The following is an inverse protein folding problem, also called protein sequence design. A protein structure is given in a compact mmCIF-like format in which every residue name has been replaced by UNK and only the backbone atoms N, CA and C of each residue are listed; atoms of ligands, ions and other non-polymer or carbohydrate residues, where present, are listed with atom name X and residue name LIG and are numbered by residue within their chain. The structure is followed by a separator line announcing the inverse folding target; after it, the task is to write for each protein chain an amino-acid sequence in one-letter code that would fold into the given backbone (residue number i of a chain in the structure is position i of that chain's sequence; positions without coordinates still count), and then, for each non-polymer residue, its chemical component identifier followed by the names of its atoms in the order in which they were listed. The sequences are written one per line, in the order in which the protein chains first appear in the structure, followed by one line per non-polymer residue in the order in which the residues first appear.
data_IF_588452674762
#
_entry.id   IF_588452674762
#
_cell.length_a   1.000
_cell.length_b   1.000
_cell.length_c   1.000
_cell.angle_alpha   90.00
_cell.angle_beta   90.00
_cell.angle_gamma   90.00
#
_symmetry.space_group_name_H-M   'P 1'
#
loop_
_entity.id
_entity.type
_entity.pdbx_description
1 polymer ?
#
# COMPACT_ATOMS: atom_id res chain seq x y z
N UNK A 1 -5.12 -29.02 9.97
CA UNK A 1 -4.17 -28.10 9.89
C UNK A 1 -4.59 -27.96 8.70
N UNK A 2 -5.13 -26.86 8.75
CA UNK A 2 -6.54 -25.84 7.57
C UNK A 2 -5.70 -25.51 6.90
N UNK A 3 -5.82 -25.46 5.42
CA UNK A 3 -5.61 -24.33 4.45
C UNK A 3 -6.51 -23.62 4.07
N UNK A 4 -6.02 -22.13 3.85
CA UNK A 4 -6.86 -20.92 4.02
C UNK A 4 -6.22 -20.01 2.61
N UNK A 5 -7.39 -19.61 1.77
CA UNK A 5 -6.99 -18.55 0.65
C UNK A 5 -6.94 -17.08 1.53
N UNK A 6 -5.29 -17.00 1.21
CA UNK A 6 -4.77 -15.40 1.46
C UNK A 6 -4.53 -14.70 -0.04
N UNK A 7 -4.54 -13.16 0.22
CA UNK A 7 -4.00 -12.79 -0.72
C UNK A 7 -2.06 -12.78 -0.05
N UNK A 8 -1.39 -12.94 -0.83
CA UNK A 8 0.24 -12.20 -0.67
C UNK A 8 0.18 -10.79 0.17
N UNK A 9 1.29 -10.53 1.30
CA UNK A 9 1.58 -9.10 1.80
C UNK A 9 2.56 -8.48 0.83
N UNK A 10 2.35 -7.21 -0.34
CA UNK A 10 3.26 -6.73 -0.76
C UNK A 10 3.69 -5.89 0.34
N UNK A 11 5.25 -6.22 -0.08
CA UNK A 11 6.37 -5.17 1.22
C UNK A 11 7.12 -4.23 0.31
N UNK A 12 7.81 -2.97 0.71
CA UNK A 12 8.20 -2.19 -0.29
C UNK A 12 9.91 -2.60 -0.12
N UNK A 13 10.63 -2.61 -1.09
CA UNK A 13 11.92 -3.33 -1.10
C UNK A 13 12.95 -2.22 -0.46
N UNK A 14 12.36 -0.81 -1.24
CA UNK A 14 13.34 0.74 -0.80
C UNK A 14 13.11 1.31 -0.09
N UNK A 15 13.39 2.13 0.99
CA UNK A 15 13.47 2.95 1.64
C UNK A 15 13.34 4.37 1.07
N UNK A 16 12.22 5.33 0.74
CA UNK A 16 12.47 6.19 0.29
C UNK A 16 13.23 7.42 1.21
N UNK A 17 14.91 7.78 0.31
CA UNK A 17 15.54 8.43 1.29
C UNK A 17 14.83 10.24 1.67
N UNK A 18 13.78 10.71 1.10
CA UNK A 18 12.66 11.39 1.06
C UNK A 18 12.09 11.66 1.92
N UNK A 19 12.04 10.17 2.78
CA UNK A 19 10.46 10.05 3.53
C UNK A 19 10.36 11.36 4.63
N UNK A 20 11.28 11.22 5.65
CA UNK A 20 11.46 12.70 6.45
C UNK A 20 10.68 13.68 5.75
N UNK A 21 11.35 13.97 5.02
CA UNK A 21 11.07 15.59 4.13
C UNK A 21 9.16 15.66 3.87
N UNK A 22 8.90 14.20 2.92
CA UNK A 22 7.40 14.12 2.88
C UNK A 22 6.35 14.08 3.58
N UNK A 23 6.97 13.29 5.15
CA UNK A 23 6.14 13.28 6.58
C UNK A 23 6.06 14.45 6.71
N UNK A 24 7.04 15.37 7.11
CA UNK A 24 6.85 16.90 7.69
C UNK A 24 5.98 17.76 6.62
N UNK A 25 5.91 17.75 5.40
CA UNK A 25 5.07 17.98 4.59
C UNK A 25 3.73 17.94 4.70
N UNK A 26 3.62 16.31 4.65
CA UNK A 26 2.10 16.05 5.35
C UNK A 26 1.30 16.76 6.72
N UNK A 27 2.45 16.53 7.45
CA UNK A 27 1.97 17.06 8.53
C UNK A 27 1.85 18.54 8.73
N UNK A 28 2.47 19.23 8.11
CA UNK A 28 1.67 20.54 7.86
C UNK A 28 0.53 20.71 7.22
N UNK A 29 0.28 20.47 5.89
CA UNK A 29 -0.85 19.94 5.43
C UNK A 29 -1.82 19.74 6.59
N UNK A 30 -2.27 18.45 6.97
CA UNK A 30 -2.93 18.13 8.21
C UNK A 30 -3.08 19.33 9.26
N UNK A 31 -2.12 20.21 9.36
CA UNK A 31 -2.39 21.11 10.67
C UNK A 31 -3.25 22.24 9.90
N UNK A 32 -3.37 22.62 8.76
CA UNK A 32 -4.40 23.55 7.87
C UNK A 32 -5.24 23.36 7.41
N UNK A 33 -5.26 21.72 7.56
CA UNK A 33 -6.76 20.93 6.93
C UNK A 33 -8.39 21.73 7.57
N UNK A 34 -9.17 21.79 6.87
CA UNK A 34 -10.51 22.43 7.39
C UNK A 34 -11.72 21.27 6.28
N UNK A 35 -12.43 20.68 6.96
CA UNK A 35 -13.63 20.27 6.88
C UNK A 35 -14.70 20.86 5.95
N UNK A 36 -14.20 22.60 6.06
CA UNK A 36 -15.12 22.83 4.95
C UNK A 36 -14.73 23.47 3.29
N UNK A 37 -13.57 23.00 3.52
CA UNK A 37 -13.19 23.07 1.96
C UNK A 37 -12.38 21.80 1.92
N UNK A 38 -13.25 20.75 1.52
CA UNK A 38 -12.25 19.17 0.98
C UNK A 38 -11.84 19.71 0.04
N UNK A 39 -10.19 18.50 -0.33
CA UNK A 39 -9.41 18.62 -1.22
C UNK A 39 -9.89 17.40 -2.19
N UNK A 40 -10.18 18.05 -3.35
CA UNK A 40 -10.29 16.62 -4.60
C UNK A 40 -8.52 15.80 -4.81
N UNK A 41 -8.31 15.05 -4.96
CA UNK A 41 -7.22 14.17 -5.09
C UNK A 41 -7.34 13.64 -6.41
N UNK A 42 -6.67 13.65 -8.12
CA UNK A 42 -6.96 12.37 -9.04
C UNK A 42 -5.34 12.36 -9.32
N UNK A 43 -5.62 10.84 -9.32
CA UNK A 43 -4.36 10.05 -10.03
C UNK A 43 -4.54 9.05 -10.91
N UNK A 44 -4.09 8.58 -12.13
CA UNK A 44 -3.47 7.33 -12.86
C UNK A 44 -3.14 6.15 -12.09
N UNK A 45 -4.38 4.82 -11.96
CA UNK A 45 -3.64 3.93 -11.85
C UNK A 45 -3.52 2.46 -13.21
N UNK A 46 -2.82 2.19 -13.61
CA UNK A 46 -2.51 1.24 -14.60
C UNK A 46 -3.54 0.00 -13.95
N UNK A 47 -3.99 -1.10 -14.22
CA UNK A 47 -4.82 -1.61 -14.14
C UNK A 47 -4.56 -2.93 -14.82
N UNK A 48 -3.94 -3.91 -14.52
CA UNK A 48 -3.06 -5.18 -15.11
C UNK A 48 -4.07 -5.97 -14.70
N UNK A 49 -4.60 -6.92 -15.46
CA UNK A 49 -5.85 -7.69 -15.83
C UNK A 49 -5.04 -9.10 -15.26
N UNK A 50 -4.46 -8.94 -15.15
CA UNK A 50 -3.33 -10.70 -14.82
C UNK A 50 -2.52 -10.17 -13.99
N UNK A 51 -2.53 -9.64 -13.11
CA UNK A 51 -1.59 -9.59 -11.61
C UNK A 51 -1.11 -10.77 -11.29
N UNK A 52 0.52 -10.61 -11.28
CA UNK A 52 1.51 -11.70 -10.81
C UNK A 52 1.44 -11.62 -9.52
N UNK A 53 0.26 -11.16 -8.73
CA UNK A 53 0.24 -11.54 -7.25
C UNK A 53 -1.13 -11.87 -6.99
N UNK A 54 -1.65 -12.88 -6.88
CA UNK A 54 -2.72 -13.45 -6.57
C UNK A 54 -3.00 -13.99 -5.75
N UNK A 55 -4.09 -14.41 -5.02
CA UNK A 55 -4.79 -15.21 -3.91
C UNK A 55 -4.21 -16.90 -4.24
N UNK A 56 -3.59 -17.08 -3.14
CA UNK A 56 -3.04 -18.79 -3.32
C UNK A 56 -3.30 -19.25 -1.91
N UNK A 57 -2.92 -21.07 -1.94
CA UNK A 57 -3.52 -21.39 -0.46
C UNK A 57 -2.53 -21.50 0.53
N UNK A 58 -2.86 -20.91 1.57
CA UNK A 58 -1.98 -20.65 2.41
C UNK A 58 -2.08 -22.05 3.95
N UNK A 59 -1.04 -22.51 4.60
CA UNK A 59 -1.48 -22.82 6.07
C UNK A 59 -1.54 -21.70 6.66
N UNK A 60 -2.85 -22.19 7.94
CA UNK A 60 -3.54 -21.18 8.34
C UNK A 60 -2.36 -20.19 9.94
N UNK A 61 -1.86 -19.18 9.59
CA UNK A 61 -0.87 -18.31 10.12
C UNK A 61 0.17 -18.16 9.56
N UNK A 62 0.37 -18.59 7.83
CA UNK A 62 1.36 -18.07 7.11
C UNK A 62 0.94 -16.98 5.93
N UNK A 63 2.15 -16.57 5.86
CA UNK A 63 1.27 -15.70 4.53
C UNK A 63 2.53 -15.33 3.91
N UNK A 64 2.65 -15.46 2.13
CA UNK A 64 3.88 -14.81 1.80
C UNK A 64 4.05 -13.12 1.40
N UNK A 65 5.53 -13.00 1.87
CA UNK A 65 5.74 -11.67 1.09
C UNK A 65 6.19 -11.55 -0.11
N UNK A 66 5.64 -11.20 -0.77
CA UNK A 66 6.17 -10.36 -1.88
C UNK A 66 6.84 -8.81 -2.15
N UNK A 67 8.53 -8.74 -2.13
CA UNK A 67 8.74 -7.41 -2.57
C UNK A 67 8.51 -6.50 -3.53
N UNK A 68 7.46 -6.17 -3.68
CA UNK A 68 7.00 -5.28 -5.06
C UNK A 68 8.20 -4.25 -4.90
N UNK A 69 8.89 -4.20 -6.38
CA UNK A 69 10.15 -3.02 -6.66
C UNK A 69 9.35 -1.57 -6.03
#
# INVERSE_FOLDING_TARGET
MGIVWRRAAPTLKLLDPEYPEKMAKITEALSTCSAKHPIFYEDEADIELNPKIGADGYLKGQQKRIVTP
#
